data_IF_965143287313
#
_entry.id   IF_965143287313
#
_cell.length_a   1.000
_cell.length_b   1.000
_cell.length_c   1.000
_cell.angle_alpha   90.00
_cell.angle_beta   90.00
_cell.angle_gamma   90.00
#
_symmetry.space_group_name_H-M   'P 1'
#
loop_
_entity.id
_entity.type
_entity.pdbx_description
1 polymer ?
#
# COMPACT_ATOMS: atom_id res chain seq x y z
N UNK A 1 74.99 -10.09 -1.69
CA UNK A 1 73.44 -10.17 -0.80
C UNK A 1 73.28 -8.86 -1.41
N UNK A 2 71.83 -9.14 -1.87
CA UNK A 2 71.04 -7.91 -2.26
C UNK A 2 69.46 -7.69 -1.54
N UNK A 3 69.59 -6.95 -0.45
CA UNK A 3 68.21 -7.21 0.08
C UNK A 3 67.12 -6.58 -0.59
N UNK A 4 65.66 -7.33 -0.66
CA UNK A 4 64.45 -6.63 -0.89
C UNK A 4 64.24 -6.08 -0.31
N UNK A 5 63.34 -4.67 -1.05
CA UNK A 5 62.45 -3.90 -0.17
C UNK A 5 61.44 -4.42 0.44
N UNK A 6 60.71 -4.36 1.46
CA UNK A 6 59.75 -4.77 2.09
C UNK A 6 58.65 -4.38 1.51
N UNK A 7 57.54 -5.27 0.89
CA UNK A 7 56.19 -4.57 0.83
C UNK A 7 55.74 -4.21 1.99
N UNK A 8 54.86 -2.71 2.51
CA UNK A 8 53.91 -2.66 3.30
C UNK A 8 52.87 -3.48 2.77
N UNK A 9 52.35 -4.41 3.81
CA UNK A 9 51.38 -4.73 4.18
C UNK A 9 50.02 -3.52 4.08
N UNK A 10 49.19 -3.10 3.10
CA UNK A 10 48.18 -2.54 3.14
C UNK A 10 46.54 -2.97 3.98
N UNK A 11 47.20 -2.50 5.12
CA UNK A 11 45.92 -2.68 6.04
C UNK A 11 45.02 -2.66 5.52
N UNK A 12 43.57 -3.50 5.48
CA UNK A 12 42.25 -3.47 5.01
C UNK A 12 41.66 -1.94 5.73
N UNK A 13 40.84 -1.46 5.06
CA UNK A 13 39.78 -0.07 5.31
C UNK A 13 39.07 -0.80 6.01
N UNK A 14 39.14 -0.13 7.46
CA UNK A 14 38.04 0.07 8.74
C UNK A 14 36.78 -0.25 8.18
N UNK A 15 36.00 -1.06 8.78
CA UNK A 15 34.43 -1.21 8.83
C UNK A 15 33.73 -0.30 8.65
N UNK A 16 33.94 1.14 9.38
CA UNK A 16 32.94 2.19 9.05
C UNK A 16 32.81 2.93 7.81
N UNK A 17 34.23 2.77 6.55
CA UNK A 17 33.58 3.19 5.45
C UNK A 17 32.25 2.30 4.90
N UNK A 18 32.88 1.07 4.54
CA UNK A 18 31.93 0.43 3.55
C UNK A 18 30.75 0.54 3.87
N UNK A 19 29.70 1.66 5.30
CA UNK A 19 28.43 1.17 5.42
C UNK A 19 27.28 1.90 4.45
N UNK A 20 27.81 2.37 3.43
CA UNK A 20 27.14 3.63 2.72
C UNK A 20 26.11 2.75 1.36
N UNK A 21 26.84 1.97 1.09
CA UNK A 21 26.40 1.41 -0.41
C UNK A 21 24.74 0.41 -0.11
N UNK A 22 24.51 0.26 0.88
CA UNK A 22 23.40 -0.49 0.83
C UNK A 22 21.81 0.28 0.47
N UNK A 23 21.65 -0.02 -0.80
CA UNK A 23 20.08 0.32 -1.08
C UNK A 23 19.18 -0.08 -0.60
N UNK A 24 18.23 1.29 0.26
CA UNK A 24 17.22 1.63 0.88
C UNK A 24 15.99 1.11 0.22
N UNK A 25 14.83 0.88 0.74
CA UNK A 25 13.87 0.49 0.09
C UNK A 25 12.93 1.60 -0.85
N UNK A 26 13.45 3.41 -0.58
CA UNK A 26 12.92 4.07 -1.23
C UNK A 26 13.86 4.26 -2.37
N UNK A 27 15.00 4.18 -2.50
CA UNK A 27 16.08 4.12 -3.71
C UNK A 27 15.62 3.84 -4.71
N UNK A 28 15.71 4.59 -5.62
CA UNK A 28 15.59 4.04 -7.21
C UNK A 28 16.65 3.17 -8.33
N UNK A 29 15.53 2.42 -8.82
CA UNK A 29 16.91 1.61 -9.25
C UNK A 29 17.53 2.72 -10.68
N UNK A 30 18.19 2.12 -11.49
CA UNK A 30 18.81 2.99 -12.64
C UNK A 30 18.02 3.40 -13.62
N UNK A 31 17.07 2.54 -13.94
CA UNK A 31 15.76 2.40 -14.70
C UNK A 31 14.95 3.21 -14.51
N UNK A 32 14.76 3.90 -13.14
CA UNK A 32 13.64 4.65 -12.37
C UNK A 32 12.99 5.59 -13.72
N UNK A 33 11.73 5.51 -13.77
CA UNK A 33 11.12 6.86 -14.13
C UNK A 33 10.87 8.22 -13.12
N UNK A 34 10.68 8.78 -13.57
CA UNK A 34 11.01 10.55 -13.21
C UNK A 34 10.24 10.15 -11.88
N UNK A 35 8.37 10.40 -11.98
CA UNK A 35 7.68 10.12 -10.41
C UNK A 35 8.28 9.44 -9.79
N UNK A 36 9.00 8.14 -9.87
CA UNK A 36 9.55 7.15 -8.90
C UNK A 36 10.53 7.77 -8.25
N UNK A 37 11.23 9.20 -8.93
CA UNK A 37 12.00 9.05 -7.62
C UNK A 37 11.62 10.56 -6.18
N UNK A 38 12.51 10.67 -5.19
CA UNK A 38 11.91 11.03 -4.43
C UNK A 38 11.92 12.50 -4.91
N UNK A 39 10.52 13.48 -3.78
CA UNK A 39 10.56 15.20 -3.84
C UNK A 39 11.89 15.77 -3.62
N UNK A 40 11.57 16.82 -3.15
CA UNK A 40 12.72 18.05 -3.08
C UNK A 40 12.91 18.12 -1.23
N UNK A 41 11.50 17.14 -0.57
CA UNK A 41 11.76 18.11 1.02
C UNK A 41 12.52 16.14 1.27
N UNK A 42 13.38 16.55 2.78
CA UNK A 42 13.52 15.91 3.54
C UNK A 42 12.03 14.91 4.06
N UNK A 43 12.36 13.93 5.00
CA UNK A 43 10.96 13.21 5.68
C UNK A 43 11.31 12.86 6.91
N UNK A 44 10.31 13.44 7.64
CA UNK A 44 10.08 13.54 9.39
C UNK A 44 9.18 12.15 9.38
N UNK A 45 9.23 11.05 10.30
CA UNK A 45 8.79 10.05 10.34
C UNK A 45 8.88 9.75 12.14
N UNK A 46 7.31 9.31 12.45
CA UNK A 46 6.84 9.06 13.98
C UNK A 46 6.04 8.14 14.08
N UNK A 47 5.95 7.26 15.02
CA UNK A 47 4.74 6.36 15.42
C UNK A 47 3.88 6.76 16.56
N UNK A 48 2.59 6.31 16.21
CA UNK A 48 1.18 6.61 17.28
C UNK A 48 0.66 6.09 17.10
N UNK A 49 0.07 5.41 18.91
CA UNK A 49 -0.86 4.21 18.93
C UNK A 49 -1.70 5.15 19.37
N UNK A 50 -3.37 4.69 18.60
CA UNK A 50 -4.63 5.62 18.68
C UNK A 50 -5.42 4.11 18.85
N UNK A 51 -7.04 4.48 19.87
CA UNK A 51 -7.73 2.94 20.16
C UNK A 51 -8.87 3.60 19.24
N UNK A 52 -9.76 2.58 18.34
CA UNK A 52 -10.90 2.92 17.72
C UNK A 52 -12.10 1.71 19.03
N UNK A 53 -12.22 2.38 19.97
CA UNK A 53 -12.91 1.89 21.18
C UNK A 53 -14.28 1.25 20.35
N UNK A 54 -14.58 0.18 21.50
CA UNK A 54 -15.95 -0.22 21.49
C UNK A 54 -16.56 -0.99 19.86
N UNK A 55 -15.39 -1.79 19.55
CA UNK A 55 -15.89 -2.50 17.86
C UNK A 55 -16.68 -4.11 18.16
N UNK A 56 -17.07 -4.44 17.32
CA UNK A 56 -17.72 -5.23 17.75
C UNK A 56 -16.71 -6.38 17.20
N UNK A 57 -16.53 -7.68 18.02
CA UNK A 57 -15.52 -9.21 17.54
C UNK A 57 -16.65 -10.13 16.83
N UNK A 58 -15.82 -9.96 15.74
CA UNK A 58 -16.35 -10.93 14.64
C UNK A 58 -16.29 -12.37 14.83
N UNK A 59 -15.34 -12.27 15.65
CA UNK A 59 -14.82 -13.99 16.14
C UNK A 59 -15.39 -14.33 17.16
N UNK A 60 -15.33 -13.36 18.81
CA UNK A 60 -15.49 -13.99 19.90
C UNK A 60 -16.75 -13.26 20.44
N UNK A 61 -17.58 -13.20 19.43
CA UNK A 61 -18.45 -11.40 19.78
C UNK A 61 -18.65 -10.98 20.69
N UNK A 62 -19.56 -10.00 20.92
CA UNK A 62 -19.63 -8.69 22.07
C UNK A 62 -18.45 -7.53 21.60
N UNK A 63 -17.80 -6.99 22.60
CA UNK A 63 -17.14 -5.78 21.66
C UNK A 63 -15.63 -5.92 22.27
N UNK A 64 -14.89 -5.19 21.46
CA UNK A 64 -13.48 -4.81 22.14
C UNK A 64 -12.77 -3.58 21.74
N UNK A 65 -11.94 -3.11 22.23
CA UNK A 65 -11.09 -1.61 22.09
C UNK A 65 -9.86 -2.22 20.90
N UNK A 66 -10.01 -1.79 19.78
CA UNK A 66 -9.41 -2.08 18.60
C UNK A 66 -7.87 -0.97 18.40
N UNK A 67 -6.45 -1.27 19.24
CA UNK A 67 -5.67 -0.32 19.21
C UNK A 67 -4.63 -0.56 17.82
N UNK A 68 -4.96 0.98 17.16
CA UNK A 68 -4.40 0.84 15.87
C UNK A 68 -2.73 1.38 16.10
N UNK A 69 -1.83 0.79 15.69
CA UNK A 69 -0.16 1.42 15.81
C UNK A 69 0.23 1.88 14.39
N UNK A 70 0.27 3.20 14.21
CA UNK A 70 0.36 4.28 13.20
C UNK A 70 1.63 4.40 12.82
N UNK A 71 2.48 4.43 11.82
CA UNK A 71 3.85 5.13 11.32
C UNK A 71 3.35 6.06 10.39
N UNK A 72 3.79 7.60 10.61
CA UNK A 72 2.99 8.32 10.00
C UNK A 72 4.38 8.96 8.87
N UNK A 73 4.84 9.56 7.80
CA UNK A 73 5.87 10.42 7.34
C UNK A 73 5.17 11.92 6.46
N UNK A 74 6.07 12.39 6.83
CA UNK A 74 5.52 13.45 6.79
C UNK A 74 6.67 14.97 5.75
N UNK A 75 6.71 16.07 5.50
CA UNK A 75 7.36 16.84 4.64
C UNK A 75 8.12 17.48 6.22
N UNK A 76 9.61 17.56 5.94
CA UNK A 76 10.57 18.00 7.16
C UNK A 76 11.75 18.47 6.49
N UNK A 77 12.45 19.85 6.79
CA UNK A 77 13.86 20.31 6.33
C UNK A 77 14.82 18.87 7.05
N UNK A 78 14.81 18.16 7.43
CA UNK A 78 15.96 17.42 8.15
C UNK A 78 15.83 15.72 7.37
N UNK A 79 17.34 15.60 6.86
CA UNK A 79 17.31 14.33 6.23
C UNK A 79 18.28 13.12 7.11
N UNK A 80 17.83 11.97 7.34
CA UNK A 80 18.66 11.07 8.43
C UNK A 80 17.96 9.88 7.73
N UNK A 81 18.12 8.33 8.70
CA UNK A 81 17.52 7.52 8.40
C UNK A 81 17.44 6.98 9.59
N UNK A 82 16.42 6.25 9.61
CA UNK A 82 15.31 5.35 10.64
C UNK A 82 15.48 3.88 10.63
N UNK A 83 15.62 3.29 11.85
CA UNK A 83 15.57 1.97 11.89
C UNK A 83 13.94 0.94 11.96
N UNK A 84 13.12 0.81 11.03
CA UNK A 84 12.17 0.30 11.09
C UNK A 84 12.41 -1.17 11.65
N UNK A 85 10.82 -1.84 12.50
CA UNK A 85 11.03 -2.96 12.95
C UNK A 85 9.89 -3.44 12.53
N UNK A 86 10.18 -4.93 11.67
CA UNK A 86 8.87 -5.64 10.99
C UNK A 86 9.00 -7.11 11.52
N UNK A 87 8.34 -8.04 10.98
CA UNK A 87 8.51 -9.68 10.80
C UNK A 87 8.17 -10.12 9.63
N UNK A 88 8.76 -11.23 9.18
CA UNK A 88 8.56 -12.09 8.52
C UNK A 88 7.14 -13.14 8.76
N UNK A 89 6.30 -13.70 8.25
CA UNK A 89 4.99 -14.25 8.50
C UNK A 89 5.12 -15.83 9.15
N UNK A 90 4.17 -16.30 9.70
CA UNK A 90 4.49 -17.46 10.81
C UNK A 90 4.66 -18.25 9.64
N UNK A 91 5.62 -18.84 9.00
CA UNK A 91 4.84 -20.30 8.55
C UNK A 91 4.28 -21.45 9.32
N UNK A 92 3.59 -22.59 8.70
CA UNK A 92 3.06 -23.65 9.11
C UNK A 92 3.83 -23.93 10.76
N UNK A 93 3.19 -24.03 11.56
CA UNK A 93 4.46 -24.30 12.66
C UNK A 93 5.33 -23.64 13.58
N UNK A 94 5.76 -21.86 13.35
CA UNK A 94 6.80 -21.16 13.50
C UNK A 94 6.11 -20.26 13.90
N UNK A 95 7.05 -19.27 14.47
CA UNK A 95 6.09 -18.25 14.99
C UNK A 95 6.73 -17.17 13.97
N UNK A 96 5.94 -15.93 13.89
CA UNK A 96 6.76 -14.57 13.33
C UNK A 96 7.97 -13.81 13.71
N UNK A 97 9.09 -14.14 12.77
CA UNK A 97 10.37 -13.57 12.96
C UNK A 97 10.73 -12.56 12.51
N UNK A 98 10.99 -11.86 13.83
CA UNK A 98 11.54 -10.13 13.45
C UNK A 98 12.55 -10.06 13.20
N UNK A 99 12.90 -9.22 12.25
CA UNK A 99 13.93 -8.21 11.84
C UNK A 99 13.67 -6.95 11.70
N UNK A 100 14.79 -6.11 11.39
CA UNK A 100 15.30 -4.55 11.24
C UNK A 100 15.74 -4.22 9.64
N UNK A 101 14.92 -2.56 9.27
CA UNK A 101 15.53 -2.22 8.01
C UNK A 101 15.52 -0.88 8.17
N UNK A 102 16.23 -0.16 7.53
CA UNK A 102 16.68 1.22 7.31
C UNK A 102 16.03 1.71 6.15
N UNK A 103 15.32 3.13 6.63
CA UNK A 103 14.16 3.82 5.62
C UNK A 103 15.19 5.52 5.81
N UNK A 104 14.65 5.67 4.69
CA UNK A 104 15.48 7.45 4.40
C UNK A 104 14.52 7.94 5.54
N UNK A 105 13.87 8.07 6.49
CA UNK A 105 13.26 9.24 6.93
C UNK A 105 13.78 9.69 8.40
N UNK A 106 13.86 10.89 8.93
CA UNK A 106 14.46 11.20 10.34
C UNK A 106 13.35 11.18 11.50
N UNK A 107 13.63 9.90 12.25
CA UNK A 107 12.76 9.75 13.51
C UNK A 107 12.61 11.05 14.18
N UNK A 108 11.42 11.48 14.35
CA UNK A 108 10.51 12.70 15.44
C UNK A 108 11.23 13.77 14.90
N UNK A 109 11.37 14.03 13.56
CA UNK A 109 12.00 15.24 13.04
C UNK A 109 10.55 16.42 13.04
N UNK A 110 11.40 17.54 13.03
CA UNK A 110 10.50 18.93 13.16
C UNK A 110 9.97 18.74 11.49
N UNK A 111 8.50 18.44 11.64
CA UNK A 111 7.78 18.65 10.62
C UNK A 111 8.11 20.46 9.87
N UNK A 112 7.80 20.14 7.89
CA UNK A 112 7.21 21.54 7.58
C UNK A 112 6.33 21.82 7.92
N UNK A 113 5.59 23.41 8.03
CA UNK A 113 4.63 24.11 7.88
C UNK A 113 3.67 23.20 6.66
N UNK A 114 2.61 22.96 7.03
CA UNK A 114 1.18 22.34 6.07
C UNK A 114 0.18 23.35 5.56
N UNK A 115 -0.55 23.00 5.19
CA UNK A 115 -1.21 21.96 5.65
C UNK A 115 -1.12 21.28 3.89
N UNK A 116 -0.70 19.73 3.85
CA UNK A 116 -0.88 18.80 3.24
C UNK A 116 -1.49 17.66 3.13
N UNK A 117 -1.85 17.77 1.88
CA UNK A 117 -2.57 16.86 1.49
C UNK A 117 -2.25 15.08 2.20
N UNK A 118 -3.31 14.07 2.52
CA UNK A 118 -3.21 13.31 3.15
C UNK A 118 -3.32 11.98 2.05
N UNK A 119 -1.99 10.92 2.19
CA UNK A 119 -2.45 9.74 1.78
C UNK A 119 -2.55 8.66 3.18
N UNK A 120 -3.07 7.53 2.73
CA UNK A 120 -3.87 6.34 3.77
C UNK A 120 -2.68 5.23 2.99
N UNK A 121 -1.94 4.32 3.89
CA UNK A 121 -1.69 3.06 3.17
C UNK A 121 -1.74 1.75 4.13
N UNK A 122 -2.46 1.14 3.34
CA UNK A 122 -3.28 0.08 4.00
C UNK A 122 -2.40 -1.28 3.04
N UNK A 123 -1.64 -1.42 4.43
CA UNK A 123 -1.12 -2.98 3.84
C UNK A 123 -1.74 -4.39 3.34
N UNK A 124 -1.50 -5.46 3.00
CA UNK A 124 -1.82 -6.86 2.60
C UNK A 124 -2.27 -7.47 3.54
N UNK A 125 -2.65 -9.28 3.49
CA UNK A 125 -2.34 -10.00 4.30
C UNK A 125 -1.76 -11.09 4.67
N UNK A 126 -0.90 -11.26 5.64
CA UNK A 126 -0.45 -10.83 6.47
C UNK A 126 0.27 -9.49 6.09
N UNK A 127 0.42 -8.47 6.58
CA UNK A 127 1.14 -7.43 6.55
C UNK A 127 1.79 -6.80 7.80
N UNK A 128 2.61 -5.41 7.15
CA UNK A 128 2.16 -4.11 8.48
C UNK A 128 2.75 -2.73 8.02
N UNK A 129 2.77 -1.64 8.72
CA UNK A 129 2.28 -0.72 8.87
C UNK A 129 3.93 -0.07 7.94
N UNK A 130 4.65 -0.64 7.94
CA UNK A 130 5.80 -0.30 7.22
C UNK A 130 6.32 -1.32 5.80
N UNK A 131 5.30 -2.42 5.49
CA UNK A 131 5.19 -3.02 4.26
C UNK A 131 5.69 -2.34 2.83
N UNK A 132 5.11 -0.95 2.99
CA UNK A 132 5.80 -0.62 1.74
C UNK A 132 6.06 1.02 1.76
N UNK A 133 7.04 1.31 2.90
CA UNK A 133 8.23 2.04 3.08
C UNK A 133 8.37 3.06 1.88
N UNK A 134 8.86 2.11 0.49
CA UNK A 134 9.23 2.51 -0.66
C UNK A 134 8.58 3.21 -1.70
N UNK A 135 7.18 3.44 -0.72
CA UNK A 135 6.25 4.67 -1.26
C UNK A 135 5.97 5.53 -0.42
N UNK A 136 5.91 5.08 1.00
CA UNK A 136 5.43 6.15 2.01
C UNK A 136 6.47 7.10 1.79
N UNK A 137 7.56 6.69 2.13
CA UNK A 137 8.88 8.06 1.96
C UNK A 137 9.13 9.12 0.92
N UNK A 138 8.60 8.78 -0.74
CA UNK A 138 8.95 9.26 -1.74
C UNK A 138 8.00 10.56 -1.64
N UNK A 139 6.40 9.49 -1.33
CA UNK A 139 5.14 10.41 -1.28
C UNK A 139 5.39 11.77 -0.08
N UNK A 140 5.97 11.49 0.83
CA UNK A 140 6.37 12.39 2.07
C UNK A 140 7.21 13.45 1.61
N UNK A 141 8.44 12.74 1.17
CA UNK A 141 9.25 13.59 0.33
C UNK A 141 8.70 14.98 -0.64
N UNK A 142 7.33 14.24 -1.39
CA UNK A 142 6.39 15.34 -2.67
C UNK A 142 6.00 15.75 -1.58
N UNK A 143 5.40 16.24 -0.68
CA UNK A 143 5.04 17.04 0.05
C UNK A 143 3.69 16.51 0.45
N UNK A 144 3.38 15.31 1.30
CA UNK A 144 2.01 14.50 1.52
C UNK A 144 2.43 14.17 2.81
N UNK A 145 1.56 14.25 3.69
CA UNK A 145 1.12 13.75 4.55
C UNK A 145 0.84 12.11 4.56
N UNK A 146 1.59 11.07 4.88
CA UNK A 146 1.49 9.58 4.90
C UNK A 146 1.16 9.17 5.96
N UNK A 147 0.11 7.81 6.25
CA UNK A 147 -0.29 7.71 6.88
C UNK A 147 -0.71 5.80 7.13
N UNK A 148 0.32 5.25 7.63
CA UNK A 148 -0.10 3.62 7.30
C UNK A 148 -0.10 2.93 8.66
N UNK A 149 -1.18 2.18 8.93
CA UNK A 149 -1.82 1.79 10.15
C UNK A 149 -1.37 -0.03 10.34
N UNK A 150 -0.90 -0.72 11.53
CA UNK A 150 -1.27 -1.90 12.00
C UNK A 150 -2.60 -2.48 11.85
N UNK A 151 -2.92 -3.03 11.00
CA UNK A 151 -4.85 -3.43 11.50
C UNK A 151 -4.31 -4.35 12.06
N UNK A 152 -4.95 -4.67 13.52
CA UNK A 152 -5.29 -5.58 14.57
C UNK A 152 -5.69 -6.95 14.32
N UNK A 153 -5.01 -8.33 14.44
CA UNK A 153 -5.35 -9.30 13.99
C UNK A 153 -5.19 -9.63 12.55
N UNK A 154 -4.54 -8.27 11.60
CA UNK A 154 -3.52 -8.56 10.31
C UNK A 154 -2.51 -8.53 10.07
N UNK A 155 -1.15 -8.98 10.91
CA UNK A 155 -0.64 -8.66 10.80
C UNK A 155 0.70 -9.77 10.29
N UNK A 156 2.13 -9.74 10.45
CA UNK A 156 2.86 -10.22 10.41
C UNK A 156 3.28 -10.80 12.01
N UNK A 157 2.95 -10.00 12.83
CA UNK A 157 3.33 -10.28 14.38
C UNK A 157 1.85 -10.43 15.39
N UNK A 158 0.89 -9.91 14.81
CA UNK A 158 -0.67 -10.49 15.20
C UNK A 158 -1.99 -11.17 14.21
N UNK A 159 -1.49 -12.25 14.00
CA UNK A 159 -2.27 -12.80 12.92
C UNK A 159 -3.58 -13.75 13.63
N UNK A 160 -4.24 -12.96 13.17
CA UNK A 160 -5.80 -13.59 13.92
C UNK A 160 -6.69 -14.46 12.71
N UNK A 161 -7.98 -15.02 13.03
CA UNK A 161 -8.94 -15.45 12.10
C UNK A 161 -9.66 -14.37 11.04
N UNK A 162 -9.50 -14.70 9.49
CA UNK A 162 -9.37 -14.25 8.60
C UNK A 162 -11.04 -13.08 8.41
N UNK A 163 -12.32 -14.01 8.89
CA UNK A 163 -13.11 -13.10 9.29
C UNK A 163 -13.14 -11.92 9.81
N UNK A 164 -12.12 -11.69 10.69
CA UNK A 164 -11.62 -9.97 11.32
C UNK A 164 -11.67 -9.69 10.72
N UNK A 165 -10.27 -9.81 9.36
CA UNK A 165 -9.42 -9.15 8.67
C UNK A 165 -10.75 -8.32 7.41
N UNK A 166 -11.92 -9.48 7.55
CA UNK A 166 -13.10 -9.24 6.52
C UNK A 166 -14.02 -7.78 6.93
N UNK A 167 -14.31 -7.88 8.10
CA UNK A 167 -15.06 -6.93 8.82
C UNK A 167 -13.87 -5.84 9.36
N UNK A 168 -12.97 -5.75 9.67
CA UNK A 168 -12.38 -4.41 10.30
C UNK A 168 -11.47 -3.76 9.02
N UNK A 169 -10.94 -4.15 7.78
CA UNK A 169 -10.04 -3.41 6.87
C UNK A 169 -11.14 -2.09 6.75
N UNK A 170 -12.30 -2.33 6.20
CA UNK A 170 -12.71 -0.96 5.87
C UNK A 170 -13.09 0.12 6.80
N UNK A 171 -13.46 -0.45 8.02
CA UNK A 171 -13.38 -0.04 9.57
C UNK A 171 -12.81 0.60 9.59
N UNK A 172 -11.55 -0.08 9.72
CA UNK A 172 -10.32 0.87 10.18
C UNK A 172 -9.72 1.93 9.23
N UNK A 173 -10.36 2.03 8.00
CA UNK A 173 -9.83 3.22 7.17
C UNK A 173 -10.52 4.14 7.55
N UNK A 174 -11.98 4.04 7.56
CA UNK A 174 -13.36 5.01 7.85
C UNK A 174 -12.67 5.45 9.57
N UNK A 175 -12.46 4.60 10.16
CA UNK A 175 -11.96 4.95 11.76
C UNK A 175 -10.65 6.48 11.45
N UNK A 176 -9.49 5.74 10.72
CA UNK A 176 -8.73 6.91 10.38
C UNK A 176 -8.75 8.06 9.73
N UNK A 177 -10.11 8.11 8.89
CA UNK A 177 -10.37 9.16 8.05
C UNK A 177 -11.53 10.10 9.43
N UNK A 178 -12.18 9.23 10.09
CA UNK A 178 -12.96 10.11 10.65
C UNK A 178 -11.98 10.44 11.87
N UNK A 179 -10.84 10.53 12.35
CA UNK A 179 -9.91 10.70 13.12
C UNK A 179 -8.96 11.99 12.53
N UNK A 180 -8.33 12.06 11.05
CA UNK A 180 -8.62 12.83 10.83
C UNK A 180 -9.21 14.29 11.13
N UNK A 181 -10.38 14.09 10.34
CA UNK A 181 -11.33 14.87 10.49
C UNK A 181 -11.71 15.59 11.71
N UNK A 182 -11.46 14.69 13.05
CA UNK A 182 -11.87 15.44 14.21
C UNK A 182 -10.19 16.01 14.75
N UNK A 183 -9.30 16.25 13.90
CA UNK A 183 -8.18 16.87 14.37
C UNK A 183 -7.21 16.17 14.89
N UNK A 184 -6.50 14.70 14.58
CA UNK A 184 -5.79 14.52 15.29
C UNK A 184 -5.59 13.71 16.60
N UNK A 185 -6.78 13.50 17.50
CA UNK A 185 -6.89 13.88 19.13
C UNK A 185 -5.56 12.51 19.57
N UNK A 186 -4.90 13.29 20.37
CA UNK A 186 -4.33 12.62 20.60
C UNK A 186 -2.78 12.64 20.17
N UNK A 187 -2.72 13.47 18.93
CA UNK A 187 -1.05 13.59 18.17
C UNK A 187 -0.47 15.23 18.88
N UNK A 188 0.77 14.87 18.44
CA UNK A 188 1.03 15.95 18.70
C UNK A 188 0.83 17.43 17.86
N UNK A 189 0.78 18.72 18.30
CA UNK A 189 0.35 19.87 17.97
C UNK A 189 0.58 20.09 16.54
N UNK A 190 2.48 19.87 16.47
CA UNK A 190 2.82 19.62 15.13
C UNK A 190 2.60 18.91 14.44
N UNK A 191 1.98 18.07 14.05
CA UNK A 191 1.30 16.89 13.78
C UNK A 191 -0.22 17.46 13.33
N UNK A 192 -0.96 17.84 14.14
CA UNK A 192 -2.52 18.03 14.13
C UNK A 192 -2.79 19.02 12.71
N UNK A 193 -1.90 20.14 13.23
CA UNK A 193 -2.03 21.22 11.84
C UNK A 193 -1.31 20.62 10.31
N UNK A 194 -0.78 19.76 9.91
CA UNK A 194 -0.45 19.20 8.93
C UNK A 194 -1.09 18.56 7.95
N UNK A 195 -2.20 18.25 8.04
CA UNK A 195 -3.60 17.53 6.92
C UNK A 195 -4.23 18.86 6.28
N UNK A 196 -3.99 19.02 5.17
CA UNK A 196 -4.85 19.59 4.47
C UNK A 196 -6.84 19.40 4.56
N UNK A 197 -7.63 20.22 4.54
CA UNK A 197 -8.85 19.70 4.60
C UNK A 197 -10.06 19.45 2.86
N UNK A 198 -9.04 18.84 2.37
CA UNK A 198 -9.28 18.50 1.23
C UNK A 198 -9.74 16.37 0.98
N UNK A 199 -10.06 16.13 0.76
CA UNK A 199 -10.17 14.53 -0.14
C UNK A 199 -9.09 13.70 0.19
N UNK A 200 -9.07 12.71 0.67
CA UNK A 200 -8.11 11.46 1.34
C UNK A 200 -7.66 10.97 0.02
N UNK A 201 -6.84 10.31 0.00
CA UNK A 201 -5.74 8.89 -0.88
C UNK A 201 -5.85 8.13 -0.19
N UNK A 202 -6.67 6.87 -0.61
CA UNK A 202 -5.97 5.42 -0.37
C UNK A 202 -5.35 4.71 -0.66
N UNK A 203 -4.22 4.16 -0.69
CA UNK A 203 -3.31 3.47 -1.34
C UNK A 203 -3.64 2.11 -0.63
N UNK A 204 -3.76 0.52 -1.03
CA UNK A 204 -4.12 -0.55 -0.25
C UNK A 204 -3.57 -1.19 -1.30
N UNK A 205 -2.55 -2.23 -0.41
CA UNK A 205 -2.40 -3.47 -1.56
C UNK A 205 -2.95 -4.79 -0.99
N UNK A 206 -3.31 -5.61 -2.11
CA UNK A 206 -4.29 -6.71 -1.49
C UNK A 206 -5.22 -6.89 -0.67
N UNK A 207 -5.64 -7.15 0.52
CA UNK A 207 -6.38 -7.13 1.54
C UNK A 207 -6.49 -5.56 1.71
N UNK A 208 -5.58 -4.94 1.64
CA UNK A 208 -5.63 -2.82 1.73
C UNK A 208 -6.56 -2.43 0.39
N UNK A 209 -6.26 -2.86 -0.76
CA UNK A 209 -7.24 -2.73 -1.65
C UNK A 209 -8.98 -3.05 -1.37
N UNK A 210 -8.55 -4.49 -0.83
CA UNK A 210 -10.15 -4.64 -0.78
C UNK A 210 -10.33 -4.00 0.42
N UNK A 211 -10.38 -3.57 1.36
CA UNK A 211 -10.54 -2.42 2.50
C UNK A 211 -10.64 -1.28 1.85
N UNK A 212 -10.16 -0.44 1.21
CA UNK A 212 -10.40 0.60 -0.01
C UNK A 212 -11.35 0.46 -0.04
N UNK A 213 -11.52 -0.31 -1.38
CA UNK A 213 -13.00 -0.42 -2.37
C UNK A 213 -13.88 -0.69 -1.01
N UNK A 214 -14.44 -1.10 -0.04
CA UNK A 214 -15.42 -1.59 0.91
C UNK A 214 -15.86 0.34 1.23
N UNK A 215 -14.11 0.63 2.30
CA UNK A 215 -14.55 1.58 2.55
C UNK A 215 -15.12 2.70 1.71
N UNK A 216 -15.02 2.89 0.46
CA UNK A 216 -16.03 3.84 -0.45
C UNK A 216 -16.98 3.62 -1.10
N UNK A 217 -17.60 2.22 -0.43
CA UNK A 217 -19.10 1.60 -1.06
C UNK A 217 -19.13 0.52 -1.33
N UNK A 218 -17.86 -0.22 -1.78
CA UNK A 218 -18.18 -1.54 -2.33
C UNK A 218 -18.96 -2.23 -1.41
N UNK A 219 -19.60 -3.52 -1.68
CA UNK A 219 -20.00 -4.66 -0.74
C UNK A 219 -19.35 -5.91 -0.68
N UNK A 220 -19.51 -6.48 0.42
CA UNK A 220 -18.67 -7.74 0.31
C UNK A 220 -20.34 -8.86 0.09
N UNK A 221 -19.74 -9.71 -1.03
CA UNK A 221 -21.18 -10.40 -1.71
C UNK A 221 -21.49 -11.30 -0.61
N UNK A 222 -23.06 -11.54 -0.34
CA UNK A 222 -23.96 -12.82 0.64
C UNK A 222 -23.24 -13.96 -0.32
N UNK A 223 -23.15 -13.80 -1.69
CA UNK A 223 -23.21 -15.36 -2.03
C UNK A 223 -21.52 -15.62 -2.37
N UNK A 224 -20.69 -15.09 -1.47
CA UNK A 224 -19.30 -15.64 -1.16
C UNK A 224 -18.79 -16.78 -0.43
N UNK A 225 -17.99 -17.83 -1.32
CA UNK A 225 -17.82 -19.32 -0.83
C UNK A 225 -16.72 -18.75 0.21
N UNK A 226 -16.58 -18.24 1.01
CA UNK A 226 -15.34 -17.54 1.94
C UNK A 226 -14.59 -19.04 2.87
N UNK A 227 -15.16 -20.03 2.88
CA UNK A 227 -15.05 -20.69 3.79
C UNK A 227 -13.93 -21.48 3.15
N UNK A 228 -13.62 -21.49 1.75
CA UNK A 228 -12.46 -21.99 1.13
C UNK A 228 -11.28 -20.54 0.93
N UNK A 229 -11.28 -20.13 1.84
CA UNK A 229 -9.99 -19.21 2.88
C UNK A 229 -9.94 -19.38 4.41
N UNK A 230 -10.72 -20.25 4.91
CA UNK A 230 -10.77 -20.55 6.06
C UNK A 230 -11.30 -19.57 7.25
N UNK A 231 -12.42 -18.93 6.50
CA UNK A 231 -13.68 -18.36 7.12
C UNK A 231 -14.84 -19.25 7.65
N UNK A 232 -15.25 -19.50 8.63
CA UNK A 232 -16.37 -20.39 9.87
C UNK A 232 -17.34 -20.33 8.75
N UNK A 233 -17.60 -21.55 8.65
CA UNK A 233 -19.90 -21.62 8.70
C UNK A 233 -20.59 -20.78 8.98
N UNK A 234 -21.69 -19.63 8.67
CA UNK A 234 -22.35 -18.47 9.58
C UNK A 234 -21.35 -17.48 9.68
N UNK A 235 -20.47 -17.07 8.62
CA UNK A 235 -19.83 -15.97 8.77
C UNK A 235 -20.80 -14.51 8.52
N UNK A 236 -21.91 -14.94 7.81
CA UNK A 236 -22.03 -13.67 7.21
C UNK A 236 -23.42 -13.24 8.54
N UNK A 237 -23.01 -13.57 9.78
CA UNK A 237 -24.03 -12.40 10.89
C UNK A 237 -22.80 -11.88 11.10
N UNK A 238 -21.33 -11.94 11.78
CA UNK A 238 -20.31 -11.22 12.11
C UNK A 238 -19.81 -10.22 10.95
N UNK A 239 -19.71 -10.91 9.45
CA UNK A 239 -20.00 -9.65 8.34
C UNK A 239 -21.18 -8.60 8.16
N UNK A 240 -22.11 -9.00 8.78
CA UNK A 240 -23.35 -8.36 8.18
C UNK A 240 -23.40 -6.86 8.26
N UNK A 241 -22.21 -6.03 8.97
CA UNK A 241 -22.03 -4.58 8.54
C UNK A 241 -21.37 -4.76 6.80
N UNK A 242 -20.08 -5.21 6.50
CA UNK A 242 -19.66 -5.33 4.90
C UNK A 242 -20.25 -5.53 4.37
N UNK A 243 -21.57 -6.58 4.80
CA UNK A 243 -22.44 -7.01 3.88
C UNK A 243 -23.34 -5.80 3.08
N UNK A 244 -24.15 -4.81 4.48
CA UNK A 244 -24.49 -4.46 3.67
C UNK A 244 -24.06 -2.75 3.33
N UNK A 245 -22.61 -2.63 3.76
CA UNK A 245 -22.15 -1.84 3.42
C UNK A 245 -22.47 -0.58 4.11
N UNK A 246 -22.54 -0.89 5.51
CA UNK A 246 -23.00 -0.01 6.94
C UNK A 246 -22.11 -0.18 8.49
N UNK A 247 -21.24 0.35 8.04
CA UNK A 247 -20.28 0.49 9.77
C UNK A 247 -20.73 1.17 10.53
N UNK A 248 -21.78 2.25 11.13
CA UNK A 248 -22.34 2.60 11.77
C UNK A 248 -22.39 4.48 11.24
N UNK A 249 -23.09 5.27 11.57
CA UNK A 249 -23.53 6.68 10.94
C UNK A 249 -22.25 7.40 10.81
N UNK A 250 -21.53 7.09 11.79
CA UNK A 250 -20.38 8.40 12.08
C UNK A 250 -18.87 7.72 10.84
N UNK A 251 -19.00 6.46 10.76
CA UNK A 251 -17.85 5.82 9.93
C UNK A 251 -18.10 5.88 8.41
N UNK A 252 -19.35 5.68 8.18
CA UNK A 252 -20.31 5.72 7.08
C UNK A 252 -20.35 7.57 6.55
N UNK A 253 -20.15 8.35 7.48
CA UNK A 253 -19.91 9.75 7.02
C UNK A 253 -18.77 9.55 6.47
N UNK A 254 -17.72 9.41 6.90
CA UNK A 254 -16.38 9.09 6.39
C UNK A 254 -16.04 8.86 5.13
N UNK A 255 -16.76 8.27 4.25
CA UNK A 255 -16.84 7.42 2.98
C UNK A 255 -16.67 8.72 1.93
N UNK A 256 -17.42 9.80 2.37
CA UNK A 256 -17.21 10.94 0.96
C UNK A 256 -15.64 11.69 0.95
N UNK A 257 -15.19 11.48 2.20
CA UNK A 257 -13.53 11.85 1.92
C UNK A 257 -12.88 11.00 1.47
N UNK A 258 -12.93 9.94 0.88
CA UNK A 258 -12.19 9.39 0.24
C UNK A 258 -12.36 9.55 -1.74
N UNK A 259 -11.36 10.60 -2.07
CA UNK A 259 -11.28 11.27 -3.07
C UNK A 259 -10.63 9.92 -4.13
N UNK A 260 -9.55 9.56 -3.70
CA UNK A 260 -8.57 8.56 -4.73
C UNK A 260 -8.84 7.34 -4.06
N UNK A 261 -8.57 6.56 -4.95
CA UNK A 261 -7.70 5.42 -4.15
C UNK A 261 -7.00 4.62 -5.38
N UNK A 262 -6.02 4.11 -4.99
CA UNK A 262 -4.97 3.46 -5.65
C UNK A 262 -4.77 2.00 -5.19
N UNK A 263 -5.24 1.34 -5.98
CA UNK A 263 -5.33 -0.32 -4.96
C UNK A 263 -4.69 -1.33 -5.85
N UNK A 264 -3.53 -1.42 -5.32
CA UNK A 264 -2.08 -2.63 -5.31
C UNK A 264 -2.81 -3.90 -5.48
N UNK A 265 -2.95 -4.79 -6.75
CA UNK A 265 -3.26 -6.12 -6.35
C UNK A 265 -4.57 -6.52 -5.68
N UNK A 266 -5.67 -5.99 -5.33
CA UNK A 266 -6.73 -5.65 -4.92
C UNK A 266 -7.33 -7.07 -4.97
N UNK A 267 -7.42 -7.62 -3.36
CA UNK A 267 -7.96 -8.97 -3.47
C UNK A 267 -9.03 -8.55 -3.45
N UNK A 268 -9.95 -10.00 -3.67
CA UNK A 268 -12.16 -10.14 -3.71
C UNK A 268 -12.75 -10.47 -4.56
N UNK A 269 -11.82 -9.83 -5.77
CA UNK A 269 -12.97 -9.69 -6.97
C UNK A 269 -13.43 -11.07 -7.04
N UNK A 270 -12.56 -11.71 -7.16
CA UNK A 270 -12.86 -13.12 -7.27
C UNK A 270 -13.90 -14.02 -6.83
N UNK A 271 -13.96 -13.63 -5.27
CA UNK A 271 -14.71 -14.44 -4.34
C UNK A 271 -15.50 -13.82 -3.46
N UNK A 272 -15.42 -12.55 -3.35
CA UNK A 272 -15.52 -11.89 -2.26
C UNK A 272 -16.58 -10.40 -2.48
N UNK A 273 -16.09 -9.47 -3.12
CA UNK A 273 -16.76 -8.46 -3.47
C UNK A 273 -17.93 -8.40 -4.45
N UNK A 274 -19.26 -8.01 -4.27
CA UNK A 274 -20.43 -8.27 -4.88
C UNK A 274 -19.95 -7.14 -6.13
N UNK A 275 -19.42 -7.81 -6.93
CA UNK A 275 -18.93 -6.91 -8.62
C UNK A 275 -19.94 -5.32 -8.77
N UNK A 276 -21.45 -5.86 -8.62
CA UNK A 276 -22.53 -4.71 -8.61
C UNK A 276 -22.12 -3.71 -8.10
N UNK A 277 -21.92 -3.82 -6.65
CA UNK A 277 -21.54 -2.73 -5.93
C UNK A 277 -20.69 -1.88 -5.91
N UNK A 278 -19.57 -1.83 -7.05
CA UNK A 278 -18.40 -1.36 -7.44
C UNK A 278 -18.83 -0.06 -7.73
N UNK A 279 -20.06 0.16 -8.58
CA UNK A 279 -21.12 1.10 -9.37
C UNK A 279 -20.79 2.23 -8.07
N UNK A 280 -21.14 1.67 -7.16
CA UNK A 280 -21.06 2.77 -5.63
C UNK A 280 -20.05 3.51 -5.59
N UNK A 281 -19.01 3.02 -5.91
CA UNK A 281 -17.66 3.60 -5.36
C UNK A 281 -17.39 4.63 -6.51
N UNK A 282 -17.64 6.23 -6.10
CA UNK A 282 -17.27 7.44 -6.33
C UNK A 282 -15.50 8.28 -7.09
N UNK A 283 -15.34 7.45 -5.94
CA UNK A 283 -13.36 7.98 -6.25
C UNK A 283 -13.10 7.42 -7.03
N UNK A 284 -11.62 8.71 -7.77
CA UNK A 284 -11.02 8.50 -8.66
C UNK A 284 -10.54 7.19 -8.75
N UNK A 285 -10.21 6.05 -9.38
CA UNK A 285 -9.28 5.01 -8.98
C UNK A 285 -8.55 4.11 -9.87
N UNK A 286 -7.23 3.88 -9.63
CA UNK A 286 -6.09 3.54 -9.89
C UNK A 286 -6.27 1.91 -9.90
N UNK A 287 -5.90 0.92 -10.69
CA UNK A 287 -5.46 -0.50 -10.57
C UNK A 287 -4.33 -0.71 -10.87
N UNK A 288 -3.44 -1.14 -9.61
CA UNK A 288 -2.05 -2.01 -10.64
C UNK A 288 -1.91 -3.50 -10.12
N UNK A 289 -1.99 -3.84 -11.32
CA UNK A 289 -1.64 -5.23 -11.20
C UNK A 289 -0.74 -6.38 -11.96
N UNK A 290 -0.21 -6.79 -11.23
CA UNK A 290 0.88 -8.27 -12.47
C UNK A 290 0.05 -8.92 -13.04
N UNK A 291 -0.29 -9.75 -14.66
CA UNK A 291 -1.20 -10.02 -15.15
C UNK A 291 -0.68 -12.08 -14.83
N UNK A 292 0.47 -11.71 -14.54
CA UNK A 292 0.53 -13.39 -13.76
C UNK A 292 -0.01 -13.83 -12.17
N UNK A 293 -0.51 -12.10 -11.75
CA UNK A 293 -1.21 -12.61 -10.38
C UNK A 293 -2.28 -13.83 -10.32
N UNK A 294 -1.82 -14.73 -9.21
CA UNK A 294 -2.47 -16.24 -8.86
C UNK A 294 -3.16 -15.90 -7.68
N UNK A 295 -2.99 -14.39 -6.94
CA UNK A 295 -3.77 -14.85 -5.05
C UNK A 295 -5.11 -13.75 -5.45
N UNK A 296 -4.81 -12.76 -5.84
CA UNK A 296 -6.12 -12.17 -6.39
C UNK A 296 -6.90 -12.39 -7.71
N UNK A 297 -6.09 -12.80 -8.62
CA UNK A 297 -6.34 -13.04 -9.79
C UNK A 297 -6.81 -12.09 -11.15
N UNK A 298 -5.79 -12.20 -11.86
CA UNK A 298 -6.03 -11.15 -13.12
C UNK A 298 -7.60 -11.01 -13.70
N UNK A 299 -7.62 -11.89 -14.24
CA UNK A 299 -8.71 -11.95 -15.73
C UNK A 299 -9.88 -12.20 -15.04
N UNK A 300 -10.18 -13.17 -13.42
CA UNK A 300 -11.05 -13.79 -12.57
C UNK A 300 -11.37 -12.72 -11.65
N UNK A 301 -10.54 -11.61 -11.30
CA UNK A 301 -10.36 -10.88 -9.71
C UNK A 301 -10.60 -9.68 -10.13
N UNK A 302 -9.19 -9.29 -10.72
CA UNK A 302 -8.79 -7.44 -10.75
C UNK A 302 -9.54 -6.66 -12.17
N UNK A 303 -9.54 -7.46 -13.20
CA UNK A 303 -10.36 -7.20 -14.48
C UNK A 303 -11.54 -6.90 -14.13
N UNK A 304 -12.51 -7.55 -13.36
CA UNK A 304 -14.10 -7.66 -13.26
C UNK A 304 -14.23 -6.50 -12.16
N UNK A 305 -12.95 -6.12 -11.38
CA UNK A 305 -12.96 -5.27 -10.22
C UNK A 305 -13.02 -3.73 -11.45
N UNK A 306 -12.07 -3.65 -12.14
CA UNK A 306 -11.98 -2.35 -12.96
C UNK A 306 -13.54 -2.62 -14.05
N UNK A 307 -14.07 -3.26 -14.53
CA UNK A 307 -15.04 -3.02 -15.47
C UNK A 307 -16.30 -2.73 -14.57
N UNK A 308 -16.29 -3.12 -13.34
CA UNK A 308 -17.65 -2.77 -12.71
C UNK A 308 -17.78 -1.78 -11.79
N UNK A 309 -16.42 -1.15 -11.82
CA UNK A 309 -16.07 0.45 -11.00
C UNK A 309 -16.74 1.49 -11.77
N UNK A 310 -17.85 2.07 -11.02
CA UNK A 310 -19.18 3.26 -11.27
C UNK A 310 -18.01 4.79 -11.22
N UNK A 311 -16.92 5.07 -11.14
CA UNK A 311 -16.37 6.09 -11.80
C UNK A 311 -16.02 6.41 -13.07
N UNK A 312 -15.83 7.52 -13.30
CA UNK A 312 -15.47 7.83 -14.92
C UNK A 312 -14.07 7.76 -14.86
N UNK A 313 -13.27 7.88 -13.78
CA UNK A 313 -11.68 8.18 -13.47
C UNK A 313 -11.24 7.06 -13.31
N UNK A 314 -11.44 5.99 -13.41
CA UNK A 314 -10.88 4.83 -13.63
C UNK A 314 -9.73 4.19 -14.72
N UNK A 315 -8.35 3.98 -14.08
CA UNK A 315 -7.44 3.27 -14.60
C UNK A 315 -7.09 1.84 -14.25
N UNK A 316 -6.34 0.83 -15.22
CA UNK A 316 -6.13 -0.22 -15.01
C UNK A 316 -4.46 -0.33 -15.54
N UNK A 317 -3.40 -0.66 -14.64
CA UNK A 317 -2.11 -0.96 -15.49
C UNK A 317 -1.64 -2.31 -15.07
N UNK A 318 -1.41 -2.76 -16.11
CA UNK A 318 -1.28 -4.18 -16.07
C UNK A 318 0.48 -4.17 -16.06
N UNK A 319 1.49 -4.92 -15.08
CA UNK A 319 2.45 -5.57 -15.13
C UNK A 319 3.14 -6.92 -15.95
N UNK A 320 3.37 -6.94 -17.01
CA UNK A 320 3.10 -8.56 -17.84
C UNK A 320 4.13 -9.27 -17.64
N UNK A 321 3.95 -10.26 -16.59
CA UNK A 321 4.37 -11.57 -16.57
C UNK A 321 4.91 -11.59 -14.79
N UNK A 322 4.68 -10.19 -14.05
CA UNK A 322 4.47 -9.77 -13.03
C UNK A 322 3.31 -10.99 -11.84
N UNK A 323 3.58 -11.59 -10.86
CA UNK A 323 2.83 -11.92 -9.52
C UNK A 323 2.05 -10.89 -8.85
N UNK A 324 2.14 -11.29 -7.86
CA UNK A 324 1.05 -10.70 -6.63
C UNK A 324 1.89 -9.88 -6.03
N UNK A 325 3.34 -9.75 -5.46
CA UNK A 325 3.97 -8.92 -4.43
C UNK A 325 4.47 -7.64 -5.53
N UNK A 326 3.69 -6.56 -6.03
CA UNK A 326 4.23 -5.78 -6.55
C UNK A 326 3.95 -4.83 -6.06
N UNK A 327 3.53 -4.47 -4.30
CA UNK A 327 4.26 -3.08 -3.89
C UNK A 327 4.70 -3.86 -2.13
N UNK A 328 5.23 -4.92 -1.84
CA UNK A 328 6.35 -4.67 -0.65
C UNK A 328 7.68 -4.10 -0.83
N UNK A 329 8.01 -3.32 -0.02
CA UNK A 329 9.65 -3.23 0.19
C UNK A 329 10.38 -4.62 -0.94
N UNK A 330 11.56 -4.47 -1.41
CA UNK A 330 12.18 -5.03 -1.36
C UNK A 330 12.91 -6.35 -1.04
N UNK A 331 13.44 -7.39 -0.84
CA UNK A 331 13.36 -8.14 0.52
C UNK A 331 14.56 -7.74 0.88
N UNK A 332 14.52 -7.47 2.09
CA UNK A 332 15.15 -7.13 3.20
C UNK A 332 16.29 -7.82 3.50
N UNK A 333 17.69 -7.90 3.83
CA UNK A 333 18.93 -8.49 3.75
C UNK A 333 18.33 -9.31 4.94
N UNK A 334 17.75 -9.34 5.86
CA UNK A 334 17.44 -10.43 6.92
C UNK A 334 16.69 -11.70 5.67
N UNK A 335 16.29 -11.69 4.99
CA UNK A 335 15.31 -12.40 3.79
C UNK A 335 16.63 -13.51 3.21
N UNK A 336 17.71 -12.80 2.89
CA UNK A 336 18.34 -13.18 1.90
C UNK A 336 19.08 -13.91 3.14
N UNK A 337 19.74 -13.85 4.32
CA UNK A 337 20.79 -14.29 5.11
C UNK A 337 20.19 -15.52 5.99
N UNK A 338 18.38 -15.60 5.68
CA UNK A 338 18.03 -16.66 6.67
C UNK A 338 18.50 -18.12 5.92
N UNK A 339 18.26 -18.19 4.80
CA UNK A 339 18.32 -19.61 3.11
C UNK A 339 16.87 -20.18 3.64
N UNK A 340 15.77 -19.38 4.16
CA UNK A 340 13.65 -19.84 3.86
C UNK A 340 13.98 -18.60 2.58
N UNK A 341 13.20 -19.65 2.10
CA UNK A 341 12.68 -19.38 0.59
C UNK A 341 11.42 -18.23 0.48
N UNK A 342 10.42 -19.23 1.46
CA UNK A 342 9.28 -18.44 2.02
C UNK A 342 9.39 -16.72 2.46
N UNK A 343 10.37 -16.55 3.04
CA UNK A 343 10.82 -15.21 4.04
C UNK A 343 11.05 -14.35 2.66
N UNK A 344 12.05 -14.95 1.76
CA UNK A 344 12.08 -13.95 0.34
C UNK A 344 10.93 -13.94 -0.62
N UNK A 345 10.49 -14.80 -0.59
CA UNK A 345 9.26 -15.10 -1.63
C UNK A 345 8.13 -14.05 -1.09
N UNK A 346 7.74 -14.05 -0.18
CA UNK A 346 7.02 -12.86 0.72
C UNK A 346 6.93 -11.21 0.06
N UNK A 347 8.67 -11.10 0.09
CA UNK A 347 8.92 -9.59 -1.12
C UNK A 347 9.39 -9.82 -2.32
N UNK A 348 9.33 -11.39 -2.87
CA UNK A 348 10.16 -10.83 -4.32
C UNK A 348 8.53 -11.26 -5.41
N UNK A 349 9.64 -11.26 -6.24
CA UNK A 349 8.51 -11.93 -7.71
C UNK A 349 9.60 -13.13 -8.73
N UNK A 350 9.07 -13.37 -9.07
CA UNK A 350 10.21 -15.20 -9.63
C UNK A 350 9.87 -14.28 -11.05
N UNK A 351 9.70 -13.01 -11.71
CA UNK A 351 9.83 -12.70 -13.06
C UNK A 351 10.71 -11.33 -13.13
N UNK A 352 9.83 -10.35 -12.23
CA UNK A 352 10.20 -8.82 -12.03
C UNK A 352 11.73 -8.69 -10.36
N UNK A 353 12.30 -7.73 -11.14
CA UNK A 353 13.52 -7.17 -9.92
C UNK A 353 12.33 -6.45 -9.21
N UNK A 354 12.19 -6.86 -7.68
CA UNK A 354 11.31 -6.05 -6.73
C UNK A 354 11.79 -4.15 -7.04
N UNK A 355 12.33 -4.40 -6.82
CA UNK A 355 13.20 -2.40 -7.34
C UNK A 355 12.36 -1.28 -8.54
N UNK A 356 12.28 -2.37 -9.44
CA UNK A 356 12.04 -2.32 -10.71
C UNK A 356 10.58 -1.61 -10.82
N UNK A 357 10.10 -3.31 -10.10
CA UNK A 357 8.18 -3.02 -9.64
C UNK A 357 8.13 -2.14 -8.96
N UNK A 358 8.65 -1.42 -8.14
CA UNK A 358 8.38 -0.68 -7.09
C UNK A 358 8.67 0.87 -7.70
N UNK A 359 9.53 0.96 -8.37
CA UNK A 359 10.01 1.81 -9.30
C UNK A 359 8.33 2.89 -10.09
N UNK A 360 7.83 1.36 -10.61
CA UNK A 360 6.53 1.42 -11.38
C UNK A 360 5.49 1.73 -10.84
N UNK A 361 5.33 1.33 -9.58
CA UNK A 361 4.49 1.18 -8.22
C UNK A 361 4.74 3.26 -7.83
N UNK A 362 5.29 3.13 -7.71
CA UNK A 362 5.74 4.88 -7.25
C UNK A 362 5.04 5.82 -8.33
N UNK A 363 5.98 5.57 -9.75
CA UNK A 363 5.53 6.20 -10.74
C UNK A 363 3.84 6.83 -10.76
N UNK A 364 3.58 5.05 -11.23
CA UNK A 364 2.22 5.71 -11.46
C UNK A 364 1.12 5.98 -10.02
N UNK A 365 1.77 5.64 -9.06
CA UNK A 365 1.05 6.22 -7.75
C UNK A 365 1.15 7.48 -8.13
N UNK A 366 2.45 8.20 -7.97
CA UNK A 366 2.56 9.40 -8.34
C UNK A 366 1.76 10.01 -9.14
N UNK A 367 1.94 9.68 -10.44
CA UNK A 367 1.16 10.13 -11.35
C UNK A 367 -0.17 10.36 -11.53
N UNK A 368 -0.36 9.78 -10.80
CA UNK A 368 -2.49 9.53 -10.61
C UNK A 368 -2.74 10.72 -9.38
N UNK A 369 -1.81 10.54 -8.43
CA UNK A 369 -2.28 11.30 -7.25
C UNK A 369 -1.62 12.92 -7.42
N UNK A 370 -1.00 13.78 -8.66
CA UNK A 370 -0.45 14.64 -8.61
C UNK A 370 -0.93 15.24 -10.51
N UNK A 371 -1.44 14.34 -10.91
CA UNK A 371 -2.67 14.44 -12.62
C UNK A 371 -3.52 15.55 -12.26
N UNK A 372 -3.57 16.38 -12.96
CA UNK A 372 -4.95 16.63 -13.43
C UNK A 372 -6.00 16.25 -14.20
N UNK A 373 -6.31 15.22 -13.85
CA UNK A 373 -7.46 13.89 -14.16
C UNK A 373 -8.05 14.86 -15.09
N UNK A 374 -8.46 15.90 -15.25
CA UNK A 374 -9.66 16.59 -16.67
C UNK A 374 -8.76 16.21 -17.80
N UNK A 375 -7.39 16.74 -17.95
CA UNK A 375 -7.10 16.41 -18.87
C UNK A 375 -6.41 15.02 -19.65
N UNK A 376 -6.21 14.48 -18.53
CA UNK A 376 -5.83 12.96 -18.96
C UNK A 376 -7.37 12.51 -19.43
N UNK A 377 -8.31 12.64 -18.83
CA UNK A 377 -10.04 12.30 -18.91
C UNK A 377 -9.79 12.59 -20.88
N UNK A 378 -9.81 13.24 -21.67
CA UNK A 378 -10.07 13.97 -23.15
C UNK A 378 -8.97 13.43 -23.82
N UNK A 379 -7.85 12.69 -23.63
CA UNK A 379 -6.88 12.16 -24.38
C UNK A 379 -7.14 10.97 -24.62
N UNK A 380 -7.03 9.75 -25.66
CA UNK A 380 -7.02 8.59 -25.57
C UNK A 380 -5.28 8.47 -25.87
N UNK A 381 -4.64 9.25 -25.88
CA UNK A 381 -3.16 8.91 -25.33
C UNK A 381 -2.72 8.96 -24.12
N UNK A 382 -1.64 8.51 -24.15
CA UNK A 382 -1.00 8.18 -22.46
C UNK A 382 -0.66 9.67 -21.74
N UNK A 383 -0.66 9.99 -20.80
CA UNK A 383 -0.68 11.63 -20.52
C UNK A 383 1.39 11.09 -20.44
N UNK A 384 1.72 12.56 -20.73
CA UNK A 384 3.39 12.22 -21.27
C UNK A 384 3.87 12.29 -19.08
N UNK A 385 3.04 12.58 -18.41
CA UNK A 385 3.71 12.42 -17.00
C UNK A 385 3.47 10.85 -16.53
N UNK A 386 2.72 10.02 -17.28
CA UNK A 386 2.83 8.69 -17.47
C UNK A 386 3.86 7.61 -18.15
N UNK A 387 4.60 8.69 -18.70
CA UNK A 387 5.63 7.64 -19.52
C UNK A 387 6.84 7.22 -18.83
N UNK A 388 7.07 6.06 -19.38
CA UNK A 388 8.25 5.30 -18.77
C UNK A 388 9.47 5.05 -19.89
N UNK A 389 10.57 4.64 -19.54
CA UNK A 389 11.74 4.34 -20.41
C UNK A 389 11.28 3.13 -21.54
N UNK A 390 11.52 3.32 -22.62
CA UNK A 390 11.14 2.59 -23.72
C UNK A 390 11.72 1.09 -23.25
N UNK A 391 12.78 0.94 -22.47
CA UNK A 391 12.44 -0.86 -22.39
C UNK A 391 11.61 -1.24 -21.47
N UNK A 392 11.06 -0.33 -20.83
CA UNK A 392 9.52 -1.08 -19.87
C UNK A 392 8.64 -0.81 -20.23
N UNK A 393 8.41 -0.04 -21.63
CA UNK A 393 6.87 -0.12 -22.53
C UNK A 393 6.18 -1.02 -22.73
N UNK A 394 6.82 -2.13 -23.10
CA UNK A 394 6.60 -3.60 -23.45
C UNK A 394 6.20 -4.58 -22.55
N UNK A 395 6.53 -4.05 -21.29
CA UNK A 395 6.18 -4.72 -20.21
C UNK A 395 5.12 -4.17 -19.79
N UNK A 396 4.37 -3.35 -19.77
CA UNK A 396 3.13 -2.91 -19.57
C UNK A 396 1.67 -2.35 -20.83
N UNK A 397 0.68 -2.47 -20.11
CA UNK A 397 -0.55 -2.06 -20.73
C UNK A 397 -1.57 -1.61 -19.62
N UNK A 398 -2.11 -0.45 -20.75
CA UNK A 398 -3.21 0.46 -19.35
C UNK A 398 -4.39 0.91 -20.36
N UNK A 399 -5.11 0.12 -19.26
CA UNK A 399 -6.68 0.35 -20.20
C UNK A 399 -7.48 1.55 -19.12
N UNK A 400 -8.39 2.26 -20.01
CA UNK A 400 -9.00 3.59 -19.35
C UNK A 400 -10.37 3.23 -19.27
N UNK A 401 -10.83 3.64 -18.62
CA UNK A 401 -12.36 2.92 -18.05
C UNK A 401 -14.02 4.21 -18.90
N UNK A 402 -12.94 4.92 -19.76
CA UNK A 402 -14.25 5.16 -21.14
C UNK A 402 -14.44 4.10 -22.01
N UNK A 403 -15.72 4.38 -22.18
CA UNK A 403 -16.21 3.06 -22.66
C UNK A 403 -16.11 3.68 -24.10
N UNK A 404 -14.85 3.18 -25.27
CA UNK A 404 -14.24 3.32 -26.20
C UNK A 404 -16.19 2.68 -27.06
N UNK A 405 -15.99 3.97 -27.83
CA UNK A 405 -17.03 4.01 -28.67
C UNK A 405 -16.65 3.72 -30.05
N UNK A 406 -15.97 3.09 -30.09
CA UNK A 406 -15.68 2.15 -31.67
C UNK A 406 -14.38 1.42 -31.29
N UNK A 407 -14.76 -0.17 -30.74
CA UNK A 407 -13.66 -0.95 -30.95
C UNK A 407 -14.23 -1.76 -32.61
N UNK A 408 -13.54 -1.26 -34.11
CA UNK A 408 -13.19 -2.23 -35.13
C UNK A 408 -13.44 -3.42 -34.48
N UNK A 409 -14.57 -4.32 -35.01
CA UNK A 409 -14.90 -5.96 -34.92
C UNK A 409 -13.41 -6.38 -35.88
N UNK A 410 -12.28 -7.09 -35.03
CA UNK A 410 -11.31 -7.66 -35.97
C UNK A 410 -12.15 -8.95 -36.05
N UNK A 411 -12.40 -9.01 -37.68
CA UNK A 411 -12.47 -10.36 -38.62
C UNK A 411 -11.83 -11.29 -38.62
#
# INVERSE_FOLDING_TARGET
KGSVPGMQEHEPPSPSAAASLELLPGDPSPVAPPLARRGPYGVGVTTLQITHADQPDPVGGGRYDRSLTLEIWYPSDRHGTTVHRDAFPPSPGTAARPFTFTGRGARDAPPLDGPWPVVLLAHGYPGSRVLMTHLAEPLASRGRLVIAADHPRSTHLDLGPFVDTLAHRPRDLLFLLRWLDAGLPGAPPALAALPDDGHRAVVGFSMGGYGALLAAGARLDPAARLEAVGVPVGWRGPLAPVLRGRHGPELDAARDRIGTIVALAPWGGRDAILLSSLAEVRARTLLLVGDADQISGYGDGVVPIFEHLGGAHRRLVTLRGMGHNIAPDPPPAAAWRSGDAGEYEHYADAVWNPRVANDLVRHFTVAFLEGDVAAAASSPAWPSAWSVPPSLRHALHVRTGQADATSPSLG
#
